data_IF_456236857070
#
_entry.id   IF_456236857070
#
_cell.length_a   1.000
_cell.length_b   1.000
_cell.length_c   1.000
_cell.angle_alpha   90.00
_cell.angle_beta   90.00
_cell.angle_gamma   90.00
#
_symmetry.space_group_name_H-M   'P 1'
#
loop_
_entity.id
_entity.type
_entity.pdbx_description
1 polymer ?
#
# COMPACT_ATOMS: atom_id res chain seq x y z
N UNK A 1 4.01 3.11 14.02
CA UNK A 1 5.12 2.70 13.79
C UNK A 1 5.55 2.42 12.55
N UNK A 2 7.34 2.65 11.51
CA UNK A 2 7.47 2.73 10.65
C UNK A 2 8.49 1.04 10.50
N UNK A 3 7.90 0.36 9.56
CA UNK A 3 8.40 -1.28 9.91
C UNK A 3 9.98 -0.83 8.30
N UNK A 4 10.83 -1.08 8.59
CA UNK A 4 12.87 -0.84 8.10
C UNK A 4 12.66 -2.71 7.57
N UNK A 5 12.50 -2.68 6.42
CA UNK A 5 12.90 -4.29 5.85
C UNK A 5 14.34 -4.51 5.22
N UNK A 6 14.93 -3.10 5.45
CA UNK A 6 16.26 -2.92 4.55
C UNK A 6 17.69 -2.96 5.77
N UNK A 7 17.23 -1.98 6.70
CA UNK A 7 18.84 -1.98 7.56
C UNK A 7 19.09 -3.65 8.01
N UNK A 8 18.46 -4.55 8.67
CA UNK A 8 18.70 -5.74 8.82
C UNK A 8 19.14 -6.49 8.04
N UNK A 9 18.92 -6.49 6.69
CA UNK A 9 19.30 -7.22 5.51
C UNK A 9 20.42 -6.29 4.58
N UNK A 10 21.61 -5.80 5.55
CA UNK A 10 22.59 -5.18 4.74
C UNK A 10 22.36 -3.63 4.29
N UNK A 11 21.33 -2.80 4.59
CA UNK A 11 20.89 -1.62 3.83
C UNK A 11 21.02 -1.38 2.31
N UNK A 12 19.53 -2.39 2.05
CA UNK A 12 19.53 -2.35 0.24
C UNK A 12 19.37 -0.89 0.03
N UNK A 13 20.49 -0.35 -0.88
CA UNK A 13 20.38 1.11 -1.53
C UNK A 13 19.67 1.04 -2.70
N UNK A 14 19.20 0.27 -3.40
CA UNK A 14 18.30 -0.04 -4.76
C UNK A 14 16.92 -1.20 -4.33
N UNK A 15 15.95 -0.33 -3.85
CA UNK A 15 14.73 -1.43 -4.38
C UNK A 15 13.82 -1.25 -5.52
N UNK A 16 14.08 0.08 -5.72
CA UNK A 16 12.75 0.42 -7.01
C UNK A 16 13.93 0.28 -8.51
N UNK A 17 15.22 -0.38 -8.22
CA UNK A 17 15.87 -0.35 -10.11
C UNK A 17 16.28 -1.58 -10.02
N UNK A 18 16.03 -2.83 -9.47
CA UNK A 18 16.26 -4.11 -9.84
C UNK A 18 16.25 -5.31 -9.10
N UNK A 19 15.25 -4.89 -7.75
CA UNK A 19 15.33 -6.25 -7.30
C UNK A 19 15.85 -7.39 -6.18
N UNK A 20 16.44 -5.96 -5.52
CA UNK A 20 17.36 -6.81 -4.74
C UNK A 20 16.44 -7.39 -3.41
N UNK A 21 15.15 -6.90 -3.32
CA UNK A 21 13.92 -7.40 -2.36
C UNK A 21 13.20 -7.29 -2.41
N UNK A 22 12.61 -8.91 -2.68
CA UNK A 22 11.13 -8.81 -3.95
C UNK A 22 9.90 -8.48 -2.51
N UNK A 23 8.42 -7.52 -2.93
CA UNK A 23 7.79 -7.29 -1.67
C UNK A 23 7.21 -8.29 -1.19
N UNK A 24 7.11 -9.53 -1.76
CA UNK A 24 6.76 -10.64 0.03
C UNK A 24 8.08 -11.32 0.59
N UNK A 25 8.61 -10.49 0.55
CA UNK A 25 10.07 -10.99 1.65
C UNK A 25 9.80 -9.80 2.45
N UNK A 26 9.29 -9.17 2.43
CA UNK A 26 8.61 -7.79 3.81
C UNK A 26 7.01 -8.30 4.24
N UNK A 27 6.65 -9.43 3.70
CA UNK A 27 5.67 -10.23 4.72
C UNK A 27 5.79 -9.84 5.83
N UNK A 28 7.01 -10.35 6.33
CA UNK A 28 7.39 -11.02 7.45
C UNK A 28 7.34 -10.51 8.61
N UNK A 29 8.57 -9.62 7.99
CA UNK A 29 8.60 -7.72 8.86
C UNK A 29 6.79 -6.85 9.12
N UNK A 30 5.94 -7.42 8.48
CA UNK A 30 4.67 -6.66 8.68
C UNK A 30 4.17 -7.10 9.42
N UNK A 31 3.85 -8.89 9.79
CA UNK A 31 3.16 -9.84 10.28
C UNK A 31 4.33 -9.24 11.91
N UNK A 32 5.71 -10.22 11.65
CA UNK A 32 5.97 -9.26 13.12
C UNK A 32 5.82 -7.91 14.22
N UNK A 33 6.12 -7.08 12.90
CA UNK A 33 5.85 -5.75 13.57
C UNK A 33 3.88 -5.55 14.36
N UNK A 34 2.69 -6.37 13.55
CA UNK A 34 1.27 -6.43 14.07
C UNK A 34 1.27 -7.17 15.21
N UNK A 35 2.35 -8.12 15.39
CA UNK A 35 2.37 -8.88 16.68
C UNK A 35 3.01 -7.91 17.69
N UNK A 36 4.19 -7.46 18.11
CA UNK A 36 4.62 -6.44 18.51
C UNK A 36 4.01 -5.60 19.08
N UNK A 37 2.78 -4.87 18.48
CA UNK A 37 1.83 -3.97 18.54
C UNK A 37 1.24 -4.22 19.43
N UNK A 38 0.39 -5.20 19.04
CA UNK A 38 -0.52 -6.33 19.56
C UNK A 38 0.15 -6.76 21.46
N UNK A 39 1.16 -6.17 21.62
CA UNK A 39 2.12 -6.63 23.10
C UNK A 39 1.76 -5.38 23.76
N UNK A 40 1.84 -4.49 23.50
CA UNK A 40 1.88 -3.15 23.47
C UNK A 40 0.76 -2.63 24.30
N UNK A 41 1.16 -1.53 25.56
CA UNK A 41 -0.20 -1.42 26.57
C UNK A 41 -0.54 0.07 26.33
N UNK A 42 -0.14 0.23 25.52
CA UNK A 42 -0.54 1.60 24.46
C UNK A 42 -1.59 1.42 23.10
N UNK A 43 -1.36 0.29 22.75
CA UNK A 43 -1.92 0.01 21.54
C UNK A 43 -3.00 -0.95 21.73
N UNK A 44 -4.39 -0.49 21.16
CA UNK A 44 -5.17 -1.11 21.08
C UNK A 44 -5.28 -2.04 20.30
N UNK A 45 -5.04 -3.36 20.02
CA UNK A 45 -4.43 -4.32 19.68
C UNK A 45 -6.03 -4.71 18.53
N UNK A 46 -6.80 -4.35 18.33
CA UNK A 46 -8.30 -4.42 17.59
C UNK A 46 -8.43 -3.25 16.41
N UNK A 47 -7.47 -2.26 16.71
CA UNK A 47 -7.12 -0.83 15.76
C UNK A 47 -5.90 -0.67 15.14
N UNK A 48 -5.34 -1.47 14.64
CA UNK A 48 -4.19 -1.87 13.90
C UNK A 48 -3.82 -1.56 12.36
N UNK A 49 -3.86 -0.46 12.11
CA UNK A 49 -3.93 -0.47 10.27
C UNK A 49 -2.45 -0.71 9.87
N UNK A 50 -2.68 -1.19 8.30
CA UNK A 50 -1.08 -1.28 7.25
C UNK A 50 -1.33 -0.32 6.80
N UNK A 51 0.10 0.68 6.28
CA UNK A 51 -0.14 1.30 5.04
C UNK A 51 1.29 1.71 4.49
N UNK A 52 1.22 1.33 3.02
CA UNK A 52 2.86 1.46 2.32
C UNK A 52 2.79 2.17 0.74
N UNK A 53 3.53 2.62 0.44
CA UNK A 53 3.50 3.31 -0.81
C UNK A 53 4.35 2.37 -2.12
N UNK A 54 3.94 2.23 -3.39
CA UNK A 54 4.52 1.45 -4.30
C UNK A 54 5.08 0.35 -4.15
N UNK A 55 6.32 -0.51 -3.86
CA UNK A 55 7.06 -1.41 -3.05
C UNK A 55 6.24 -1.44 -1.91
N UNK A 56 6.26 -0.87 -1.19
CA UNK A 56 5.93 -1.14 0.26
C UNK A 56 3.88 -0.86 0.19
N UNK A 57 3.40 -1.12 -0.98
CA UNK A 57 1.92 -0.98 -0.97
C UNK A 57 1.76 -2.27 -1.72
N UNK A 58 3.20 -2.99 -1.99
CA UNK A 58 2.43 -4.38 -3.16
C UNK A 58 2.78 -4.91 -1.79
N UNK A 59 3.95 -5.20 -0.79
CA UNK A 59 4.12 -5.57 0.78
C UNK A 59 2.77 -5.29 1.60
N UNK A 60 2.22 -4.47 1.48
CA UNK A 60 0.97 -4.71 2.31
C UNK A 60 -0.15 -5.67 1.98
N UNK A 61 -0.37 -5.37 0.43
CA UNK A 61 -1.80 -6.43 0.05
C UNK A 61 -1.01 -7.29 -0.20
N UNK A 62 0.18 -8.02 -0.32
CA UNK A 62 0.64 -9.22 -0.27
C UNK A 62 0.27 -9.78 1.33
N UNK A 63 0.91 -9.04 1.91
CA UNK A 63 0.78 -9.03 3.98
C UNK A 63 -1.02 -9.65 4.14
N UNK A 64 -2.04 -9.19 3.59
CA UNK A 64 -3.23 -9.46 3.76
C UNK A 64 -3.36 -10.85 3.08
N UNK A 65 -2.88 -10.91 1.97
CA UNK A 65 -2.88 -12.77 1.78
C UNK A 65 -2.14 -13.94 2.60
N UNK A 66 -1.24 -12.97 3.03
CA UNK A 66 -0.39 -14.21 4.40
C UNK A 66 -1.36 -14.01 6.36
N UNK A 67 -1.97 -12.75 5.69
CA UNK A 67 -2.70 -12.64 7.36
C UNK A 67 -3.35 -13.67 7.76
N UNK A 68 -4.00 -14.17 8.73
CA UNK A 68 -4.60 -14.90 9.19
C UNK A 68 -5.98 -14.24 9.19
N UNK A 69 -7.00 -15.26 8.92
CA UNK A 69 -8.27 -14.74 8.61
C UNK A 69 -9.22 -14.24 9.48
N UNK A 70 -9.16 -14.55 10.99
CA UNK A 70 -9.78 -14.14 12.00
C UNK A 70 -9.53 -12.66 11.98
N UNK A 71 -10.75 -11.94 11.74
CA UNK A 71 -10.48 -10.63 12.00
C UNK A 71 -9.53 -9.67 13.57
N UNK A 72 -10.28 -10.52 14.38
CA UNK A 72 -8.78 -9.87 15.51
C UNK A 72 -7.39 -10.70 15.95
N UNK A 73 -7.05 -11.64 14.61
CA UNK A 73 -5.75 -11.37 15.13
C UNK A 73 -5.03 -10.38 13.13
N UNK A 74 -5.91 -10.08 12.60
CA UNK A 74 -5.24 -9.37 11.38
C UNK A 74 -5.27 -8.04 11.70
N UNK A 75 -4.53 -7.20 10.46
CA UNK A 75 -4.69 -5.44 10.77
C UNK A 75 -6.38 -5.39 10.07
N UNK A 76 -7.03 -4.29 10.80
CA UNK A 76 -7.90 -3.55 10.85
C UNK A 76 -8.73 -3.00 9.59
N UNK A 77 -7.68 -2.34 9.22
CA UNK A 77 -7.99 -1.79 7.76
C UNK A 77 -6.64 -1.71 7.17
N UNK A 78 -6.62 -1.56 5.72
CA UNK A 78 -5.29 -1.37 4.73
C UNK A 78 -5.32 0.03 3.89
N UNK A 79 -4.48 0.30 3.70
CA UNK A 79 -4.15 1.81 2.91
C UNK A 79 -2.85 1.29 2.24
N UNK A 80 -3.23 1.33 0.33
CA UNK A 80 -2.04 1.28 -0.65
C UNK A 80 -1.62 2.51 -1.44
N UNK A 81 -0.82 3.31 -1.51
CA UNK A 81 -0.69 3.87 -2.72
C UNK A 81 0.08 3.21 -4.00
N UNK A 82 -0.32 3.32 -5.13
CA UNK A 82 0.39 2.84 -6.26
C UNK A 82 1.00 1.80 -6.31
N UNK A 83 0.08 0.60 -6.03
CA UNK A 83 0.75 -0.93 -5.91
C UNK A 83 0.86 -1.13 -7.34
N UNK A 84 1.52 -2.67 -7.32
CA UNK A 84 1.90 -2.96 -8.64
C UNK A 84 1.46 -4.58 -8.15
N UNK A 85 0.49 -4.33 -8.93
CA UNK A 85 -0.88 -5.21 -8.09
C UNK A 85 -0.40 -6.74 -9.50
N UNK A 86 0.21 -7.05 -10.15
CA UNK A 86 0.31 -7.91 -11.46
C UNK A 86 0.33 -9.59 -10.22
N UNK A 87 1.42 -9.29 -9.48
CA UNK A 87 1.68 -10.35 -8.43
C UNK A 87 0.99 -10.52 -7.08
N UNK A 88 -0.03 -9.98 -6.95
CA UNK A 88 -1.04 -10.01 -5.67
C UNK A 88 -2.10 -11.06 -6.50
N UNK A 89 -1.77 -11.88 -5.50
CA UNK A 89 -3.31 -12.60 -5.66
C UNK A 89 -4.74 -12.88 -5.26
N UNK A 90 -4.47 -11.76 -4.34
CA UNK A 90 -5.43 -11.40 -3.78
C UNK A 90 -5.34 -12.01 -1.80
N UNK A 91 -6.65 -11.90 -1.41
CA UNK A 91 -6.89 -11.95 -0.07
C UNK A 91 -7.93 -12.72 0.46
N UNK A 92 -8.44 -12.95 1.41
CA UNK A 92 -9.52 -13.81 2.41
C UNK A 92 -9.90 -12.93 3.70
N UNK A 93 -9.16 -11.88 4.35
CA UNK A 93 -9.18 -11.73 5.49
C UNK A 93 -10.09 -10.32 5.44
N UNK A 94 -10.93 -10.39 6.37
CA UNK A 94 -11.96 -9.28 6.05
C UNK A 94 -11.30 -7.81 6.60
N UNK A 95 -10.61 -7.38 6.62
CA UNK A 95 -9.47 -6.00 6.17
C UNK A 95 -10.57 -4.96 5.09
N UNK A 96 -10.60 -4.53 5.62
CA UNK A 96 -11.34 -3.27 4.89
C UNK A 96 -10.03 -2.29 4.09
N UNK A 97 -9.79 -2.02 2.68
CA UNK A 97 -8.85 -1.36 2.13
C UNK A 97 -8.78 -0.46 1.06
N UNK A 98 -8.08 0.15 1.76
CA UNK A 98 -8.24 1.91 0.26
C UNK A 98 -6.88 1.33 -1.04
N UNK A 99 -7.29 1.56 -1.38
CA UNK A 99 -6.33 1.23 -2.85
C UNK A 99 -6.32 2.95 -3.64
N UNK A 100 -5.50 3.99 -3.57
CA UNK A 100 -4.92 5.02 -4.36
C UNK A 100 -4.16 4.94 -5.57
N UNK A 101 -4.66 5.09 -6.86
CA UNK A 101 -4.00 4.61 -7.79
C UNK A 101 -3.69 6.05 -8.78
N UNK A 102 -2.44 6.30 -9.30
CA UNK A 102 -2.39 7.16 -10.20
C UNK A 102 -2.82 6.91 -11.82
N UNK A 103 -3.71 7.34 -12.02
CA UNK A 103 -4.50 7.27 -13.63
C UNK A 103 -3.17 7.24 -14.90
N UNK A 104 -2.32 8.06 -15.01
CA UNK A 104 -0.83 7.96 -15.32
C UNK A 104 0.48 7.30 -15.00
N UNK A 105 -0.04 6.50 -14.06
CA UNK A 105 1.34 6.20 -13.64
C UNK A 105 1.59 4.70 -14.40
N UNK A 106 2.78 4.68 -14.73
CA UNK A 106 3.31 3.91 -16.12
C UNK A 106 4.69 3.08 -15.38
N UNK A 107 4.61 3.33 -14.11
CA UNK A 107 5.29 2.63 -12.97
C UNK A 107 5.33 1.15 -12.75
N UNK A 108 3.93 1.77 -12.10
CA UNK A 108 2.31 0.52 -11.47
C UNK A 108 1.31 0.59 -12.29
N UNK A 109 1.11 0.71 -13.52
CA UNK A 109 0.25 0.74 -14.01
C UNK A 109 -1.29 0.56 -13.42
N UNK A 110 -1.66 1.23 -13.01
CA UNK A 110 -3.50 0.76 -12.43
C UNK A 110 -4.47 -0.15 -12.73
N UNK A 111 -4.23 -0.47 -14.12
CA UNK A 111 -5.15 -1.30 -14.48
C UNK A 111 -5.44 -2.82 -13.84
N UNK A 112 -4.18 -3.71 -13.60
CA UNK A 112 -3.93 -4.78 -12.71
C UNK A 112 -4.86 -4.44 -11.40
N UNK A 113 -4.55 -3.22 -10.72
CA UNK A 113 -5.19 -2.93 -9.20
C UNK A 113 -6.43 -3.22 -9.52
N UNK A 114 -7.38 -1.87 -10.63
CA UNK A 114 -8.63 -2.06 -10.69
C UNK A 114 -9.19 -3.07 -11.02
N UNK A 115 -8.67 -3.92 -11.39
CA UNK A 115 -8.69 -5.37 -11.83
C UNK A 115 -9.32 -6.41 -10.46
N UNK A 116 -7.85 -6.64 -9.79
CA UNK A 116 -8.12 -7.26 -8.53
C UNK A 116 -9.01 -6.68 -7.74
N UNK A 117 -9.50 -5.08 -7.21
CA UNK A 117 -10.20 -4.64 -6.73
C UNK A 117 -11.90 -4.89 -6.87
N UNK A 118 -11.87 -5.04 -8.48
CA UNK A 118 -13.18 -5.85 -9.29
C UNK A 118 -13.65 -6.71 -8.46
N UNK A 119 -12.30 -7.87 -8.40
CA UNK A 119 -12.58 -9.38 -8.12
C UNK A 119 -13.05 -9.47 -6.59
N UNK A 120 -12.27 -8.58 -6.42
CA UNK A 120 -12.59 -8.54 -4.58
C UNK A 120 -13.82 -8.38 -3.77
N UNK A 121 -14.42 -7.43 -4.31
CA UNK A 121 -15.69 -6.75 -4.34
C UNK A 121 -16.73 -7.21 -4.48
N UNK A 122 -16.51 -8.43 -5.98
CA UNK A 122 -17.26 -9.23 -6.66
C UNK A 122 -17.19 -10.58 -5.14
N UNK A 123 -16.47 -11.07 -4.41
CA UNK A 123 -15.80 -11.83 -3.72
C UNK A 123 -16.48 -11.45 -2.22
N UNK A 124 -17.44 -9.90 -1.90
CA UNK A 124 -17.78 -9.97 -0.89
C UNK A 124 -16.80 -9.23 0.27
N UNK A 125 -15.64 -8.65 -0.38
CA UNK A 125 -14.43 -8.38 0.82
C UNK A 125 -14.57 -6.21 0.55
N UNK A 126 -14.25 -5.89 1.67
CA UNK A 126 -14.81 -4.56 1.27
C UNK A 126 -13.54 -3.52 0.98
N UNK A 127 -13.33 -3.15 -0.43
CA UNK A 127 -11.92 -2.34 -0.99
C UNK A 127 -12.68 -1.49 -1.91
N UNK A 128 -12.37 -0.04 -1.11
CA UNK A 128 -12.04 1.17 -2.01
C UNK A 128 -11.10 1.18 -2.94
N UNK A 129 -11.24 1.82 -4.15
CA UNK A 129 -10.59 2.12 -4.40
C UNK A 129 -10.61 3.43 -5.58
N UNK A 130 -9.77 4.19 -5.57
CA UNK A 130 -9.44 5.31 -6.00
C UNK A 130 -8.67 6.00 -7.23
N UNK A 131 -8.99 6.58 -8.17
CA UNK A 131 -8.06 6.36 -9.52
C UNK A 131 -7.81 8.02 -9.60
N UNK A 132 -6.86 8.56 -9.85
CA UNK A 132 -6.52 10.10 -9.95
C UNK A 132 -5.81 10.02 -11.40
N UNK A 133 -6.63 10.64 -12.63
CA UNK A 133 -6.65 10.08 -14.13
C UNK A 133 -5.28 11.07 -14.87
N UNK A 134 -4.89 11.65 -13.90
CA UNK A 134 -3.42 12.52 -14.34
C UNK A 134 -2.64 12.13 -13.73
N UNK A 135 -2.61 11.74 -12.82
CA UNK A 135 -1.53 11.81 -11.33
C UNK A 135 -1.09 10.41 -12.01
N UNK A 136 0.53 10.63 -12.19
CA UNK A 136 1.57 9.67 -12.34
C UNK A 136 2.56 8.87 -11.07
N UNK A 137 3.21 8.10 -10.50
CA UNK A 137 4.13 7.49 -9.52
C UNK A 137 4.49 8.40 -8.45
N UNK A 138 4.31 7.94 -7.52
CA UNK A 138 4.93 8.95 -6.40
C UNK A 138 3.99 10.70 -6.01
N UNK A 139 2.42 10.13 -6.70
CA UNK A 139 1.77 11.62 -6.92
C UNK A 139 1.44 12.45 -5.45
N UNK A 140 1.33 12.12 -4.16
CA UNK A 140 1.23 12.09 -3.29
C UNK A 140 2.62 12.58 -2.48
N UNK A 141 3.49 13.09 -2.70
CA UNK A 141 4.88 13.43 -2.64
C UNK A 141 5.70 14.85 -2.96
N UNK A 142 5.35 15.77 -1.87
CA UNK A 142 6.03 16.93 -2.37
C UNK A 142 7.61 16.95 -2.71
N UNK A 143 8.67 16.62 -2.57
CA UNK A 143 9.72 16.36 -2.64
C UNK A 143 9.94 16.00 -4.31
N UNK A 144 9.20 15.44 -5.22
CA UNK A 144 8.91 15.03 -5.95
C UNK A 144 8.96 16.28 -7.44
N UNK A 145 8.35 17.26 -6.51
CA UNK A 145 7.57 19.02 -7.22
C UNK A 145 6.71 18.41 -8.34
N UNK A 146 5.98 19.49 -9.02
CA UNK A 146 4.84 19.34 -9.79
C UNK A 146 5.31 19.29 -11.60
N UNK A 147 6.55 18.98 -11.68
CA UNK A 147 6.56 18.42 -13.38
C UNK A 147 7.09 17.41 -13.39
N UNK A 148 6.55 16.76 -14.16
CA UNK A 148 6.82 15.22 -14.23
C UNK A 148 8.80 15.18 -14.29
N UNK A 149 9.04 13.92 -13.82
CA UNK A 149 10.21 13.66 -14.11
C UNK A 149 10.88 12.31 -14.29
N UNK A 150 11.34 11.78 -15.50
CA UNK A 150 11.72 10.35 -15.72
C UNK A 150 12.77 9.63 -14.91
N UNK A 151 12.07 8.60 -14.68
CA UNK A 151 13.24 7.70 -13.67
C UNK A 151 13.96 6.61 -14.65
N UNK A 152 15.33 6.86 -15.64
CA UNK A 152 15.09 6.13 -16.47
C UNK A 152 15.95 4.67 -16.37
N UNK A 153 16.43 4.16 -15.01
CA UNK A 153 16.30 2.98 -14.37
C UNK A 153 15.63 2.01 -14.48
N UNK A 154 14.40 2.82 -13.87
CA UNK A 154 13.24 2.30 -13.25
C UNK A 154 12.44 0.99 -14.40
N UNK A 155 12.23 -0.15 -14.25
CA UNK A 155 11.42 -0.87 -15.01
C UNK A 155 12.77 -1.69 -15.37
N UNK A 156 13.69 -1.92 -15.10
CA UNK A 156 14.82 -2.61 -15.74
C UNK A 156 15.52 -1.89 -16.89
N UNK A 157 15.80 -0.50 -16.52
CA UNK A 157 16.29 0.13 -17.83
C UNK A 157 14.80 0.93 -19.16
N UNK A 158 13.54 0.85 -18.72
CA UNK A 158 12.67 1.25 -19.45
C UNK A 158 12.19 2.21 -19.36
N UNK A 159 12.57 3.05 -18.36
CA UNK A 159 11.87 4.50 -17.61
C UNK A 159 10.55 4.07 -17.24
N UNK A 160 10.23 5.34 -16.29
CA UNK A 160 8.82 5.36 -16.08
C UNK A 160 8.93 7.30 -14.85
N UNK A 161 7.63 7.66 -14.83
CA UNK A 161 7.64 9.02 -14.95
C UNK A 161 7.27 8.97 -13.24
N UNK A 162 7.86 10.02 -12.62
CA UNK A 162 6.95 10.27 -11.02
C UNK A 162 6.80 11.87 -11.29
N UNK A 163 5.49 12.23 -10.24
CA UNK A 163 5.47 13.71 -10.56
C UNK A 163 4.61 13.86 -9.53
N UNK A 164 4.81 14.96 -8.61
CA UNK A 164 3.83 15.27 -7.36
C UNK A 164 2.50 16.09 -7.79
N UNK A 165 0.99 15.55 -7.89
CA UNK A 165 -0.56 16.45 -8.08
C UNK A 165 -0.74 17.03 -6.41
N UNK A 166 -0.53 18.00 -6.50
CA UNK A 166 -0.95 18.51 -5.29
C UNK A 166 -2.27 18.45 -4.85
N UNK A 167 -3.59 18.44 -5.55
CA UNK A 167 -4.91 18.22 -5.35
C UNK A 167 -4.93 16.60 -5.69
N UNK A 168 -4.61 16.03 -6.07
CA UNK A 168 -4.54 14.57 -6.15
C UNK A 168 -3.96 13.71 -4.68
N UNK A 169 -2.84 14.94 -4.49
CA UNK A 169 -2.05 14.59 -2.64
C UNK A 169 -3.11 14.84 -1.83
N UNK A 170 -3.62 16.05 -1.87
CA UNK A 170 -4.43 16.58 -0.92
C UNK A 170 -5.96 15.70 -0.74
N UNK A 171 -6.41 15.13 -2.10
CA UNK A 171 -7.86 14.17 -2.24
C UNK A 171 -7.20 13.00 -0.91
N UNK A 172 -6.78 12.60 -1.59
CA UNK A 172 -5.77 11.45 -1.20
C UNK A 172 -5.73 11.21 0.32
N UNK A 173 -5.05 12.08 0.83
CA UNK A 173 -4.82 12.66 2.54
C UNK A 173 -6.09 13.03 3.27
N UNK A 174 -7.21 13.40 2.82
CA UNK A 174 -8.45 13.69 2.90
C UNK A 174 -8.95 12.41 3.19
N UNK A 175 -9.02 11.45 1.90
CA UNK A 175 -9.42 10.08 2.41
C UNK A 175 -9.24 8.98 2.88
N UNK A 176 -7.70 9.13 3.33
CA UNK A 176 -6.86 8.54 4.00
C UNK A 176 -7.56 8.51 5.52
N UNK A 177 -7.41 9.81 5.81
CA UNK A 177 -7.98 10.02 7.20
C UNK A 177 -9.68 9.70 7.66
N UNK A 178 -10.66 9.64 6.81
CA UNK A 178 -11.58 9.66 6.50
C UNK A 178 -11.61 7.64 6.86
N UNK A 179 -11.38 7.09 5.84
CA UNK A 179 -10.71 5.93 5.81
C UNK A 179 -10.79 5.20 7.26
N UNK A 180 -9.50 5.68 7.77
CA UNK A 180 -8.81 5.38 8.74
C UNK A 180 -9.61 5.37 10.09
N UNK A 181 -10.23 6.41 10.03
CA UNK A 181 -11.59 7.21 11.10
C UNK A 181 -12.27 6.03 11.16
N UNK A 182 -13.17 5.65 10.03
CA UNK A 182 -14.46 4.69 10.05
C UNK A 182 -14.09 3.47 10.83
N UNK A 183 -12.90 3.30 10.26
CA UNK A 183 -12.45 1.65 10.50
C UNK A 183 -11.51 1.43 11.92
N UNK A 184 -11.07 2.85 11.95
CA UNK A 184 -9.79 2.47 13.62
C UNK A 184 -10.87 3.21 15.01
N UNK A 185 -11.77 3.51 14.61
CA UNK A 185 -13.26 3.91 15.92
C UNK A 185 -13.33 3.03 16.56
N UNK A 186 -13.63 3.25 18.02
CA UNK A 186 -14.23 2.30 18.95
C UNK A 186 -15.57 2.15 18.57
N UNK A 187 -15.80 0.75 18.55
CA UNK A 187 -17.21 0.06 17.96
C UNK A 187 -17.31 -0.05 16.45
N UNK A 188 -16.11 0.03 16.02
CA UNK A 188 -16.64 -0.16 13.99
C UNK A 188 -16.69 -1.52 14.36
N UNK A 189 -17.57 -1.94 13.36
CA UNK A 189 -18.06 -3.09 13.34
C UNK A 189 -17.05 -4.53 12.87
#
# INVERSE_FOLDING_TARGET
MRVNSFTARGGLKRVCGGGILEPAARVPDALAALAHLRTRPDVDPGRIALMGWSHGAMATLMTLGAAPEEPWLGFRAAVAYYPGCRSVQGWRTRTSVLMLLGGADDWTAPGPCQYLATRLRQAGLDVTQVTYPGAHHGFDNPLLGPSPHLIPDALGGRGATTQYDPAGAEDSFRRVREFLAAHLTAGAP
#
